data_IF_235748447279
#
_entry.id   IF_235748447279
#
_cell.length_a   1.000
_cell.length_b   1.000
_cell.length_c   1.000
_cell.angle_alpha   90.00
_cell.angle_beta   90.00
_cell.angle_gamma   90.00
#
_symmetry.space_group_name_H-M   'P 1'
#
loop_
_entity.id
_entity.type
_entity.pdbx_description
1 polymer ?
#
# COMPACT_ATOMS: atom_id res chain seq x y z
N UNK A 1 6.68 -1.19 -4.73
CA UNK A 1 6.24 0.28 -5.76
C UNK A 1 4.57 0.11 -5.97
N UNK A 2 3.78 0.97 -6.45
CA UNK A 2 2.65 1.16 -6.23
C UNK A 2 1.98 0.64 -7.95
N UNK A 3 2.78 1.25 -9.07
CA UNK A 3 2.64 1.21 -10.35
C UNK A 3 2.71 -0.27 -10.67
N UNK A 4 1.70 -0.84 -11.20
CA UNK A 4 2.21 -2.20 -11.81
C UNK A 4 2.71 -3.22 -11.17
N UNK A 5 2.78 -2.88 -9.46
CA UNK A 5 2.81 -3.93 -8.96
C UNK A 5 2.30 -4.72 -8.47
N UNK A 6 2.34 -5.41 -7.30
CA UNK A 6 1.23 -6.52 -6.47
C UNK A 6 -0.05 -6.08 -5.94
N UNK A 7 0.05 -5.00 -5.73
CA UNK A 7 -1.77 -4.19 -5.40
C UNK A 7 -1.95 -3.61 -6.19
N UNK A 8 -1.42 -3.76 -7.90
CA UNK A 8 -2.33 -3.61 -8.95
C UNK A 8 -2.96 -4.61 -9.53
N UNK A 9 -2.20 -5.74 -9.37
CA UNK A 9 -2.59 -7.23 -9.80
C UNK A 9 -3.78 -7.82 -9.24
N UNK A 10 -4.02 -7.84 -7.85
CA UNK A 10 -4.64 -7.92 -6.82
C UNK A 10 -6.00 -6.94 -6.75
N UNK A 11 -5.88 -6.23 -7.18
CA UNK A 11 -6.86 -5.27 -8.38
C UNK A 11 -7.98 -5.15 -8.85
N UNK A 12 -6.38 -5.85 -10.21
CA UNK A 12 -7.00 -6.46 -11.31
C UNK A 12 -8.15 -7.99 -11.01
N UNK A 13 -7.79 -8.53 -10.58
CA UNK A 13 -7.72 -9.39 -9.71
C UNK A 13 -9.45 -9.68 -9.16
N UNK A 14 -9.35 -8.24 -8.36
CA UNK A 14 -10.46 -8.14 -7.54
C UNK A 14 -12.16 -7.71 -8.79
N UNK A 15 -11.41 -6.87 -9.51
CA UNK A 15 -12.23 -6.58 -10.60
C UNK A 15 -12.52 -7.52 -11.59
N UNK A 16 -12.25 -8.09 -11.93
CA UNK A 16 -12.27 -9.56 -12.65
C UNK A 16 -13.02 -10.58 -12.04
N UNK A 17 -13.11 -10.80 -10.91
CA UNK A 17 -14.07 -11.72 -10.07
C UNK A 17 -15.32 -10.67 -9.75
N UNK A 18 -15.67 -9.29 -10.53
CA UNK A 18 -16.87 -8.78 -10.14
C UNK A 18 -16.52 -8.33 -8.61
N UNK A 19 -15.91 -8.23 -7.70
CA UNK A 19 -15.81 -7.54 -6.47
C UNK A 19 -15.26 -6.61 -6.48
N UNK A 20 -17.25 -5.54 -6.08
CA UNK A 20 -17.05 -4.41 -6.08
C UNK A 20 -17.30 -3.49 -4.82
N UNK A 21 -17.24 -4.39 -3.28
CA UNK A 21 -17.77 -3.85 -1.83
C UNK A 21 -16.26 -4.29 -1.26
N UNK A 22 -15.28 -4.06 -1.68
CA UNK A 22 -13.95 -4.50 -0.97
C UNK A 22 -13.38 -3.03 -0.70
N UNK A 23 -13.13 -2.48 0.59
CA UNK A 23 -11.86 -1.60 0.80
C UNK A 23 -10.79 -2.13 0.60
N UNK A 24 -9.71 -1.52 -0.12
CA UNK A 24 -8.78 -1.85 -0.07
C UNK A 24 -7.76 -0.58 -0.26
N UNK A 25 -6.35 -0.77 0.83
CA UNK A 25 -5.73 0.09 0.87
C UNK A 25 -3.94 -0.22 0.59
N UNK A 26 -3.63 0.01 -0.56
CA UNK A 26 -2.13 0.09 -0.84
C UNK A 26 -1.14 0.53 -0.46
N UNK A 27 -0.10 -0.35 -0.01
CA UNK A 27 1.24 0.50 0.72
C UNK A 27 2.35 0.42 -0.39
N UNK A 28 3.00 0.86 -0.76
CA UNK A 28 4.02 0.74 -1.86
C UNK A 28 4.89 2.46 -2.28
N UNK A 29 6.06 1.89 -2.69
CA UNK A 29 7.10 3.04 -3.06
C UNK A 29 6.14 4.15 -4.22
N UNK A 30 6.16 5.42 -4.06
CA UNK A 30 5.14 5.90 -5.16
C UNK A 30 6.12 5.69 -6.56
N UNK A 31 5.67 6.82 -8.01
CA UNK A 31 6.27 6.43 -9.42
C UNK A 31 7.23 7.77 -8.77
N UNK A 32 8.05 7.40 -8.34
CA UNK A 32 9.60 8.63 -8.19
C UNK A 32 10.60 7.84 -7.81
N UNK A 33 11.62 8.06 -8.41
CA UNK A 33 13.39 8.21 -7.79
C UNK A 33 13.43 8.04 -6.41
N UNK A 34 13.96 6.90 -5.75
CA UNK A 34 14.30 6.58 -4.61
C UNK A 34 15.50 6.99 -4.39
N UNK A 35 15.75 7.87 -3.23
CA UNK A 35 17.30 8.23 -2.73
C UNK A 35 18.39 7.08 -2.54
N UNK A 36 19.20 7.24 -2.44
CA UNK A 36 20.20 6.21 -1.23
C UNK A 36 20.12 6.26 -0.22
N UNK A 37 19.74 4.93 0.88
CA UNK A 37 19.62 4.71 1.75
C UNK A 37 19.83 3.50 2.25
N UNK A 38 19.83 3.31 3.66
CA UNK A 38 19.44 1.77 4.31
C UNK A 38 18.28 1.34 3.77
N UNK A 39 17.64 0.45 3.81
CA UNK A 39 16.54 -0.22 3.28
C UNK A 39 15.86 0.09 4.53
N UNK A 40 15.93 -0.12 5.71
CA UNK A 40 15.17 0.48 6.84
C UNK A 40 14.70 1.61 6.80
N UNK A 41 15.68 2.27 6.29
CA UNK A 41 15.32 3.98 6.26
C UNK A 41 14.69 4.29 5.23
N UNK A 42 14.43 3.78 4.30
CA UNK A 42 13.56 3.71 2.92
C UNK A 42 12.09 2.96 3.28
N UNK A 43 12.11 2.12 3.94
CA UNK A 43 10.90 1.35 4.49
C UNK A 43 10.18 2.83 5.31
N UNK A 44 10.68 2.91 6.21
CA UNK A 44 10.39 3.86 7.36
C UNK A 44 9.67 5.54 6.25
N UNK A 45 10.97 5.63 5.91
CA UNK A 45 10.09 6.87 5.02
C UNK A 45 8.92 6.98 4.28
N UNK A 46 8.79 5.66 3.63
CA UNK A 46 7.65 5.20 2.98
C UNK A 46 6.91 4.52 3.27
N UNK A 47 6.93 4.39 4.55
CA UNK A 47 5.76 4.12 5.86
C UNK A 47 5.39 2.33 5.44
N UNK A 48 6.36 2.02 4.85
CA UNK A 48 6.34 0.00 4.66
C UNK A 48 6.68 -0.70 5.95
N UNK A 49 7.07 0.12 6.88
CA UNK A 49 7.82 -1.05 8.01
C UNK A 49 6.94 -0.71 9.30
N UNK A 50 6.45 -1.57 10.33
CA UNK A 50 5.33 -2.10 11.04
C UNK A 50 4.96 -0.73 11.54
N UNK A 51 5.77 0.23 12.08
CA UNK A 51 4.25 1.71 12.24
C UNK A 51 3.34 2.24 10.98
N UNK A 52 4.36 2.06 10.21
CA UNK A 52 3.34 2.48 8.70
C UNK A 52 2.36 1.48 8.32
N UNK A 53 2.53 0.48 8.56
CA UNK A 53 1.57 -0.36 8.23
C UNK A 53 0.38 -0.62 9.22
N UNK A 54 0.75 -0.03 10.51
CA UNK A 54 -0.33 -0.16 11.71
C UNK A 54 -0.82 1.04 11.43
N UNK A 55 -0.72 1.99 11.60
CA UNK A 55 -1.34 3.43 11.36
C UNK A 55 -2.17 3.42 10.05
N UNK A 56 -1.83 2.95 8.43
CA UNK A 56 -2.79 2.41 7.60
C UNK A 56 -3.64 1.70 7.92
N UNK A 57 -3.75 0.50 8.79
CA UNK A 57 -4.57 -0.28 9.23
C UNK A 57 -5.67 0.14 10.03
N UNK A 58 -5.43 1.06 11.35
CA UNK A 58 -6.16 1.80 12.31
C UNK A 58 -7.62 2.77 11.10
N UNK A 59 -6.15 3.67 10.21
CA UNK A 59 -6.86 4.80 9.09
C UNK A 59 -8.59 3.87 8.55
N UNK A 60 -7.82 2.69 8.04
CA UNK A 60 -8.73 2.13 7.39
C UNK A 60 -9.91 1.36 8.12
N UNK A 61 -9.65 1.29 9.65
CA UNK A 61 -10.65 0.60 10.62
C UNK A 61 -11.57 1.85 11.10
N UNK A 62 -11.06 3.51 10.95
CA UNK A 62 -11.56 4.60 11.31
C UNK A 62 -12.79 4.80 10.04
N UNK A 63 -12.25 4.62 8.61
CA UNK A 63 -12.73 5.35 7.75
C UNK A 63 -14.49 4.57 7.44
N UNK A 64 -14.49 2.98 7.80
CA UNK A 64 -14.84 1.72 7.80
C UNK A 64 -15.93 1.50 8.49
N UNK A 65 -15.93 3.20 9.87
CA UNK A 65 -17.52 3.51 10.68
C UNK A 65 -18.29 4.08 10.08
#
# INVERSE_FOLDING_TARGET
VLAGGFGSAVLELLAREGMTNVMVRRLGIRDEFVEHATQAELRSLHGLDEEGILRAAKEMLEQSR
#
